data_IF_294088019631
#
_entry.id   IF_294088019631
#
_cell.length_a   1.000
_cell.length_b   1.000
_cell.length_c   1.000
_cell.angle_alpha   90.00
_cell.angle_beta   90.00
_cell.angle_gamma   90.00
#
_symmetry.space_group_name_H-M   'P 1'
#
loop_
_entity.id
_entity.type
_entity.pdbx_description
1 polymer ?
#
# COMPACT_ATOMS: atom_id res chain seq x y z
N UNK A 1 22.63 3.17 0.51
CA UNK A 1 21.27 3.26 0.62
C UNK A 1 20.86 3.30 1.38
N UNK A 2 20.87 1.96 2.62
CA UNK A 2 20.15 1.91 4.03
C UNK A 2 20.76 2.95 5.28
N UNK A 3 22.15 3.41 5.57
CA UNK A 3 22.35 4.00 6.17
C UNK A 3 22.18 5.64 6.18
N UNK A 4 22.22 5.97 4.85
CA UNK A 4 21.57 7.18 4.09
C UNK A 4 20.33 7.09 4.96
N UNK A 5 19.23 6.19 3.87
CA UNK A 5 17.66 6.31 4.45
C UNK A 5 17.58 6.23 5.97
N UNK A 6 18.57 5.81 6.88
CA UNK A 6 18.16 5.60 8.37
C UNK A 6 18.23 7.16 8.55
N UNK A 7 19.43 8.20 8.21
CA UNK A 7 19.52 9.26 8.81
C UNK A 7 18.50 10.36 8.43
N UNK A 8 17.74 9.91 6.89
CA UNK A 8 17.01 10.87 6.62
C UNK A 8 15.83 10.25 7.63
N UNK A 9 15.08 9.42 7.75
CA UNK A 9 14.39 8.92 8.82
C UNK A 9 14.59 9.82 10.00
N UNK A 10 15.91 9.31 11.09
CA UNK A 10 16.19 10.11 11.86
C UNK A 10 15.83 11.68 11.79
N UNK A 11 16.11 12.45 10.83
CA UNK A 11 15.71 13.78 10.26
C UNK A 11 14.40 14.20 10.12
N UNK A 12 13.20 13.21 10.54
CA UNK A 12 12.03 13.16 10.20
C UNK A 12 11.59 13.70 8.64
N UNK A 13 12.45 13.06 7.56
CA UNK A 13 12.17 13.83 6.29
C UNK A 13 11.36 12.69 5.64
N UNK A 14 10.45 11.67 6.60
CA UNK A 14 9.56 10.80 5.56
C UNK A 14 8.46 10.94 6.45
N UNK A 15 7.16 10.67 5.78
CA UNK A 15 5.89 10.44 5.72
C UNK A 15 5.34 9.33 4.95
N UNK A 16 4.59 8.55 5.71
CA UNK A 16 3.88 7.20 5.11
C UNK A 16 2.35 7.63 4.73
N UNK A 17 1.85 7.35 3.63
CA UNK A 17 0.20 7.48 3.04
C UNK A 17 -0.08 6.32 2.92
N UNK A 18 -1.03 5.13 3.21
CA UNK A 18 -1.63 3.79 3.09
C UNK A 18 -2.97 4.01 2.82
N UNK A 19 -2.99 3.63 1.22
CA UNK A 19 -3.93 3.50 -0.03
C UNK A 19 -5.12 2.41 0.60
N UNK A 20 -5.63 3.00 1.38
CA UNK A 20 -6.82 2.12 2.48
C UNK A 20 -8.22 2.43 2.08
N UNK A 21 -9.19 2.89 1.20
CA UNK A 21 -10.16 3.12 0.33
C UNK A 21 -10.80 1.90 -0.04
N UNK A 22 -10.49 0.88 -0.10
CA UNK A 22 -10.92 -0.86 -0.41
C UNK A 22 -11.70 -1.18 0.38
N UNK A 23 -12.76 -1.82 -0.04
CA UNK A 23 -13.66 -2.72 1.35
C UNK A 23 -13.03 -4.03 1.15
N UNK A 24 -12.93 -5.24 2.16
CA UNK A 24 -12.84 -6.65 2.36
C UNK A 24 -13.57 -7.63 1.37
N UNK A 25 -14.78 -7.34 0.51
CA UNK A 25 -16.02 -8.06 0.31
C UNK A 25 -15.10 -9.55 -0.54
N UNK A 26 -13.82 -9.07 -1.79
CA UNK A 26 -13.00 -10.45 -1.96
C UNK A 26 -12.40 -11.65 -1.02
N UNK A 27 -12.31 -11.65 0.36
CA UNK A 27 -12.10 -11.94 1.54
C UNK A 27 -13.45 -12.47 2.13
N UNK A 28 -14.53 -12.30 1.74
CA UNK A 28 -16.13 -12.44 2.57
C UNK A 28 -16.08 -11.89 3.76
N UNK A 29 -15.37 -10.66 3.81
CA UNK A 29 -15.42 -9.62 5.01
C UNK A 29 -16.15 -8.43 4.37
N UNK A 30 -17.05 -8.25 5.75
CA UNK A 30 -17.60 -7.12 5.69
C UNK A 30 -16.78 -5.97 6.42
N UNK A 31 -17.07 -4.70 5.58
CA UNK A 31 -16.18 -3.76 5.63
C UNK A 31 -14.76 -3.65 5.43
N UNK A 32 -13.98 -2.46 6.13
CA UNK A 32 -12.72 -2.27 5.51
C UNK A 32 -11.64 -3.13 6.01
N UNK A 33 -10.96 -3.37 4.47
CA UNK A 33 -10.11 -4.36 4.54
C UNK A 33 -8.57 -4.39 5.52
N UNK A 34 -8.30 -3.30 5.76
CA UNK A 34 -7.37 -2.93 7.02
C UNK A 34 -7.67 -3.95 8.52
N UNK A 35 -8.47 -3.90 8.75
CA UNK A 35 -9.47 -4.27 9.72
C UNK A 35 -9.33 -6.01 9.87
N UNK A 36 -8.95 -6.27 8.77
CA UNK A 36 -9.02 -8.27 8.89
C UNK A 36 -7.55 -8.68 9.03
N UNK A 37 -7.67 -9.93 10.35
CA UNK A 37 -7.01 -10.06 11.17
C UNK A 37 -5.69 -11.34 9.88
N UNK A 38 -4.97 -10.82 10.13
CA UNK A 38 -3.77 -11.68 9.17
C UNK A 38 -2.71 -12.33 10.35
N UNK A 39 -2.10 -11.78 11.26
CA UNK A 39 -0.95 -13.02 12.23
C UNK A 39 -1.84 -13.48 12.57
N UNK A 40 -0.53 -14.51 13.26
CA UNK A 40 -1.10 -16.08 13.30
C UNK A 40 -1.52 -16.28 14.93
N UNK A 41 -0.64 -15.40 15.48
CA UNK A 41 -0.75 -15.97 16.88
C UNK A 41 -1.38 -14.83 17.22
N UNK A 42 -0.93 -13.44 17.34
CA UNK A 42 -1.84 -12.53 17.83
C UNK A 42 -3.40 -11.82 17.35
N UNK A 43 -3.07 -12.53 15.75
CA UNK A 43 -4.34 -12.33 15.54
C UNK A 43 -4.65 -10.71 15.03
N UNK A 44 -3.46 -9.91 14.50
CA UNK A 44 -3.23 -9.01 14.75
C UNK A 44 -4.01 -7.98 12.98
N UNK A 45 -4.55 -7.03 12.99
CA UNK A 45 -5.12 -6.47 12.00
C UNK A 45 -4.47 -5.88 10.84
N UNK A 46 -4.53 -5.93 9.61
CA UNK A 46 -3.46 -4.90 8.40
C UNK A 46 -3.19 -3.51 9.43
N UNK A 47 -3.98 -3.17 10.01
CA UNK A 47 -4.16 -1.60 10.76
C UNK A 47 -2.91 -1.91 11.52
N UNK A 48 -3.19 -2.73 12.60
CA UNK A 48 -2.33 -2.99 13.87
C UNK A 48 -1.04 -3.04 13.35
N UNK A 49 -1.06 -4.11 12.01
CA UNK A 49 0.85 -4.37 11.94
C UNK A 49 1.01 -2.89 11.56
N UNK A 50 0.27 -2.46 11.00
CA UNK A 50 0.95 -0.75 10.22
C UNK A 50 1.22 0.05 11.16
N UNK A 51 0.35 0.05 12.39
CA UNK A 51 0.24 0.96 13.77
C UNK A 51 1.41 0.93 14.62
N UNK A 52 1.92 -0.36 15.39
CA UNK A 52 2.41 -0.83 15.41
C UNK A 52 4.45 -0.53 15.11
N UNK A 53 4.01 -1.15 13.24
CA UNK A 53 5.53 -0.80 12.14
C UNK A 53 5.59 0.42 12.93
N UNK A 54 5.07 1.40 12.45
CA UNK A 54 5.23 3.14 12.65
C UNK A 54 5.31 3.55 13.92
N UNK A 55 4.93 2.78 15.04
CA UNK A 55 5.28 3.24 16.60
C UNK A 55 6.93 2.25 16.65
N UNK A 56 7.49 1.38 16.58
CA UNK A 56 8.79 0.65 16.67
C UNK A 56 9.72 1.70 15.85
N UNK A 57 9.19 2.11 14.48
CA UNK A 57 9.94 3.02 13.14
C UNK A 57 10.29 4.01 14.21
N UNK A 58 9.31 5.05 14.81
CA UNK A 58 9.68 5.97 15.30
C UNK A 58 10.16 6.00 16.76
N UNK A 59 9.79 4.65 17.27
CA UNK A 59 11.19 4.72 18.25
C UNK A 59 12.31 4.24 17.84
N UNK A 60 12.76 3.79 17.36
CA UNK A 60 14.00 3.78 16.23
C UNK A 60 14.73 4.73 16.22
N UNK A 61 13.95 5.65 15.69
CA UNK A 61 14.37 6.71 15.20
C UNK A 61 14.62 8.21 15.78
N UNK A 62 14.00 7.76 17.46
CA UNK A 62 13.54 8.69 18.28
C UNK A 62 12.56 9.69 17.89
N UNK A 63 12.10 9.39 17.04
CA UNK A 63 11.12 10.68 16.13
C UNK A 63 10.01 10.34 15.45
N UNK A 64 8.80 11.11 15.94
CA UNK A 64 7.34 10.73 15.85
C UNK A 64 7.23 10.68 14.01
N UNK A 65 7.59 9.68 13.76
CA UNK A 65 7.17 9.45 12.08
C UNK A 65 5.78 9.84 11.86
N UNK A 66 5.90 10.56 10.68
CA UNK A 66 4.29 10.53 10.18
C UNK A 66 3.02 9.99 9.49
N UNK A 67 2.24 9.34 9.67
CA UNK A 67 1.30 8.31 8.78
C UNK A 67 0.23 8.77 8.44
N UNK A 68 -0.25 8.51 7.15
CA UNK A 68 -1.23 9.15 7.00
C UNK A 68 -2.63 7.88 6.22
N UNK A 69 -3.74 7.68 6.76
CA UNK A 69 -4.69 6.62 5.87
C UNK A 69 -5.87 7.51 5.27
N UNK A 70 -5.52 7.02 3.72
CA UNK A 70 -6.47 7.45 2.86
C UNK A 70 -7.54 6.45 2.99
N UNK A 71 -9.24 6.95 3.08
CA UNK A 71 -10.05 6.31 3.24
C UNK A 71 -11.15 6.26 2.34
N UNK A 72 -12.19 5.49 2.52
CA UNK A 72 -13.18 6.18 1.13
C UNK A 72 -14.54 6.44 1.98
N UNK A 73 -15.43 6.84 0.87
CA UNK A 73 -16.30 7.26 2.14
C UNK A 73 -17.35 6.54 2.62
N UNK A 74 -17.28 4.99 2.17
CA UNK A 74 -17.88 3.84 2.48
C UNK A 74 -17.08 3.73 3.72
N UNK A 75 -16.07 3.49 3.65
CA UNK A 75 -15.01 3.61 4.86
C UNK A 75 -14.72 3.85 5.82
N UNK A 76 -14.76 5.19 5.84
CA UNK A 76 -14.11 6.53 6.47
C UNK A 76 -14.40 6.14 8.23
N UNK A 77 -15.86 6.16 8.30
CA UNK A 77 -16.00 6.50 9.58
C UNK A 77 -15.66 4.38 10.38
N UNK A 78 -16.17 3.94 10.07
CA UNK A 78 -15.36 2.73 10.27
C UNK A 78 -13.95 2.34 10.91
N UNK A 79 -13.39 2.52 10.07
CA UNK A 79 -12.11 2.67 10.11
C UNK A 79 -11.29 4.21 10.94
N UNK A 80 -11.86 5.05 11.61
CA UNK A 80 -11.87 5.99 12.11
C UNK A 80 -12.26 5.33 13.92
N UNK A 81 -13.27 4.99 13.96
CA UNK A 81 -13.67 4.43 15.12
C UNK A 81 -12.84 2.99 15.53
N UNK A 82 -12.39 2.23 14.84
CA UNK A 82 -11.20 0.94 14.62
C UNK A 82 -10.12 1.82 15.38
N UNK A 83 -9.74 2.73 14.85
CA UNK A 83 -8.43 2.90 15.98
C UNK A 83 -8.54 3.81 16.90
N UNK A 84 -9.72 4.45 17.29
CA UNK A 84 -10.21 4.88 18.51
C UNK A 84 -10.20 3.73 19.69
N UNK A 85 -11.13 2.83 18.84
CA UNK A 85 -11.44 1.62 20.21
C UNK A 85 -10.33 0.79 20.71
N UNK A 86 -9.11 1.23 19.34
CA UNK A 86 -7.51 0.24 19.92
C UNK A 86 -6.66 1.02 20.73
N UNK A 87 -6.88 2.24 21.04
CA UNK A 87 -5.81 3.47 21.16
C UNK A 87 -5.00 3.89 20.60
N UNK A 88 -5.08 3.27 19.47
CA UNK A 88 -4.10 3.91 18.14
C UNK A 88 -2.75 2.95 17.95
N UNK A 89 -3.05 1.61 18.93
CA UNK A 89 -1.99 1.20 18.96
C UNK A 89 -0.92 1.72 19.23
N UNK A 90 -1.19 2.75 20.28
CA UNK A 90 0.31 3.41 21.15
C UNK A 90 0.45 4.50 20.00
N UNK A 91 -0.03 5.25 18.87
CA UNK A 91 0.53 6.00 18.09
C UNK A 91 0.17 7.46 18.68
N UNK A 92 1.25 8.25 18.45
CA UNK A 92 0.19 9.57 19.14
C UNK A 92 -0.57 10.13 18.26
N UNK A 93 -1.66 11.20 18.78
CA UNK A 93 -2.49 11.81 17.60
C UNK A 93 -2.04 12.05 16.39
N UNK A 94 -0.57 13.02 16.83
CA UNK A 94 -0.05 13.71 16.13
C UNK A 94 0.96 13.36 15.22
N UNK A 95 0.81 11.81 15.41
CA UNK A 95 1.34 11.06 14.41
C UNK A 95 0.58 9.90 12.99
N UNK A 96 -0.65 10.57 13.35
CA UNK A 96 -1.68 9.70 12.59
C UNK A 96 -2.85 10.89 11.53
N UNK A 97 -3.10 10.79 10.34
CA UNK A 97 -3.73 11.44 10.02
C UNK A 97 -4.87 10.59 9.01
N UNK A 98 -6.05 10.90 8.82
CA UNK A 98 -6.99 10.51 8.16
C UNK A 98 -7.56 11.68 7.36
N UNK A 99 -7.50 11.02 5.50
CA UNK A 99 -8.23 12.07 4.72
C UNK A 99 -9.04 10.84 3.47
N UNK A 100 -10.10 11.66 2.99
CA UNK A 100 -10.81 10.46 2.66
C UNK A 100 -10.71 11.17 1.16
N UNK A 101 -10.85 9.88 0.22
CA UNK A 101 -10.71 10.19 -1.09
C UNK A 101 -11.89 10.88 -1.81
N UNK A 102 -12.33 11.07 -2.97
CA UNK A 102 -13.14 11.51 -3.50
C UNK A 102 -13.93 10.21 -4.63
N UNK A 103 -15.09 10.90 -5.04
CA UNK A 103 -15.74 10.12 -5.73
C UNK A 103 -15.53 10.64 -7.07
N UNK A 104 -16.49 9.52 -7.92
CA UNK A 104 -16.62 10.04 -9.68
C UNK A 104 -18.24 9.71 -9.84
N UNK A 105 -19.22 9.89 -10.37
CA UNK A 105 -20.37 9.43 -10.83
C UNK A 105 -20.10 8.23 -11.64
N UNK A 106 -21.05 7.15 -11.71
CA UNK A 106 -21.27 6.37 -11.97
C UNK A 106 -22.51 6.35 -13.76
N UNK A 107 -22.09 6.18 -14.36
CA UNK A 107 -22.71 6.24 -16.06
C UNK A 107 -23.39 4.58 -16.44
N UNK A 108 -24.76 4.94 -17.03
CA UNK A 108 -25.52 3.68 -17.72
C UNK A 108 -25.01 3.56 -18.33
N UNK A 109 -25.65 2.07 -19.87
CA UNK A 109 -24.71 1.51 -20.99
C UNK A 109 -24.93 3.12 -21.82
N UNK A 110 -25.69 4.04 -21.63
CA UNK A 110 -26.20 5.26 -22.47
C UNK A 110 -24.94 6.37 -22.02
N UNK A 111 -24.11 6.06 -20.95
CA UNK A 111 -23.33 7.29 -20.73
C UNK A 111 -24.20 8.48 -19.59
N UNK A 112 -25.23 8.04 -19.34
CA UNK A 112 -26.25 9.30 -18.28
C UNK A 112 -26.08 9.35 -17.09
N UNK A 113 -25.63 10.05 -16.23
CA UNK A 113 -26.32 9.63 -14.76
C UNK A 113 -27.57 8.79 -14.32
N UNK A 114 -27.30 8.64 -13.43
CA UNK A 114 -28.62 7.63 -12.52
C UNK A 114 -28.88 7.84 -11.09
N UNK A 115 -29.99 7.45 -10.80
CA UNK A 115 -30.12 7.74 -9.65
C UNK A 115 -29.26 6.12 -8.24
N UNK A 116 -28.41 6.09 -7.40
CA UNK A 116 -28.19 5.30 -6.76
C UNK A 116 -29.34 5.54 -5.81
N UNK A 117 -30.04 6.56 -5.12
CA UNK A 117 -31.21 6.66 -3.90
C UNK A 117 -32.28 7.71 -5.05
N UNK A 118 -33.54 8.03 -4.48
CA UNK A 118 -34.41 9.11 -4.90
C UNK A 118 -33.59 10.34 -4.53
N UNK A 119 -32.65 10.82 -4.40
CA UNK A 119 -31.81 12.12 -3.49
C UNK A 119 -30.16 11.96 -3.62
N UNK A 120 -29.77 11.07 -4.28
CA UNK A 120 -28.73 10.73 -4.77
C UNK A 120 -28.02 9.73 -6.41
N UNK A 121 -27.62 10.86 -7.05
CA UNK A 121 -27.10 9.96 -7.78
C UNK A 121 -25.85 8.89 -7.34
N UNK A 122 -25.72 8.07 -8.57
CA UNK A 122 -24.66 6.67 -8.42
C UNK A 122 -23.55 7.33 -8.23
N UNK A 123 -22.37 7.28 -7.50
CA UNK A 123 -21.18 7.24 -6.96
C UNK A 123 -20.30 5.90 -6.74
N UNK A 124 -19.20 6.27 -7.26
CA UNK A 124 -18.12 5.08 -6.58
C UNK A 124 -16.87 5.96 -6.30
N UNK A 125 -15.45 5.16 -5.58
CA UNK A 125 -14.90 5.96 -5.35
C UNK A 125 -13.82 6.03 -6.75
N UNK A 126 -12.70 6.73 -6.67
CA UNK A 126 -12.15 7.46 -8.44
C UNK A 126 -10.90 7.05 -8.01
N UNK A 127 -10.68 6.07 -7.54
CA UNK A 127 -9.75 4.89 -7.64
C UNK A 127 -8.39 5.67 -6.52
N UNK A 128 -7.11 4.85 -6.91
CA UNK A 128 -6.42 5.28 -5.65
C UNK A 128 -5.03 6.31 -6.73
N UNK A 129 -5.32 6.77 -7.62
CA UNK A 129 -4.57 7.16 -8.42
C UNK A 129 -4.67 9.02 -8.17
N UNK A 130 -6.08 9.47 -7.25
CA UNK A 130 -6.41 10.69 -6.69
C UNK A 130 -5.92 10.73 -5.64
N UNK A 131 -4.87 9.92 -4.84
CA UNK A 131 -4.48 9.88 -3.57
C UNK A 131 -3.65 11.08 -3.48
N UNK A 132 -2.83 11.80 -4.41
CA UNK A 132 -1.95 12.71 -4.64
C UNK A 132 -2.59 14.20 -4.14
N UNK A 133 -4.33 14.21 -5.12
CA UNK A 133 -4.93 15.36 -4.88
C UNK A 133 -5.72 15.51 -3.50
N UNK A 134 -6.08 14.44 -2.94
CA UNK A 134 -6.89 14.39 -2.11
C UNK A 134 -6.09 14.50 -0.57
N UNK A 135 -5.10 13.98 -0.85
CA UNK A 135 -3.87 14.48 0.46
C UNK A 135 -2.99 16.18 0.01
N UNK A 136 -3.62 16.79 -0.94
CA UNK A 136 -3.15 18.19 -1.37
C UNK A 136 -4.49 18.85 -0.59
N UNK A 137 -5.15 18.41 -0.82
CA UNK A 137 -6.84 19.34 -0.36
C UNK A 137 -6.94 19.32 0.64
N UNK A 138 -6.46 18.07 1.33
CA UNK A 138 -7.05 17.83 2.72
C UNK A 138 -6.09 19.16 3.61
N UNK A 139 -5.41 19.21 3.29
CA UNK A 139 -4.16 20.35 3.75
C UNK A 139 -3.42 19.53 4.42
N UNK A 140 -3.21 18.51 4.44
CA UNK A 140 -2.61 17.24 5.22
C UNK A 140 -0.66 17.57 4.55
N UNK A 141 -0.84 18.05 3.05
CA UNK A 141 0.50 18.46 2.13
C UNK A 141 1.52 19.42 3.19
N UNK A 142 0.55 20.43 3.57
CA UNK A 142 0.79 22.00 4.23
C UNK A 142 1.88 21.25 5.70
N UNK A 143 1.19 20.45 6.30
CA UNK A 143 1.48 20.14 7.39
C UNK A 143 2.53 19.31 7.82
N UNK A 144 2.64 18.20 6.37
CA UNK A 144 3.97 17.75 6.68
C UNK A 144 5.02 18.28 5.93
N UNK A 145 4.65 19.49 4.90
CA UNK A 145 6.05 20.40 4.23
C UNK A 145 6.18 21.20 5.96
N UNK A 146 5.26 21.77 6.51
CA UNK A 146 6.13 22.60 7.59
C UNK A 146 6.34 21.55 8.83
N UNK A 147 5.93 20.09 8.74
CA UNK A 147 7.55 19.58 9.37
C UNK A 147 8.43 18.71 9.43
N UNK A 148 8.79 19.39 7.76
CA UNK A 148 10.28 19.51 7.08
C UNK A 148 10.02 17.62 6.69
N UNK A 149 8.80 16.79 6.21
CA UNK A 149 8.87 15.95 5.65
C UNK A 149 9.30 16.16 3.92
N UNK A 150 10.09 15.79 3.69
CA UNK A 150 10.71 15.99 2.05
C UNK A 150 9.99 14.30 1.14
N UNK A 151 10.17 13.23 1.63
CA UNK A 151 9.77 12.25 1.18
C UNK A 151 8.10 11.75 0.91
N UNK A 152 7.70 10.68 0.48
CA UNK A 152 6.50 10.02 1.06
C UNK A 152 6.45 8.81 0.66
N UNK A 153 6.50 7.54 1.40
CA UNK A 153 6.11 6.27 1.08
C UNK A 153 5.02 6.18 0.79
N UNK A 154 4.33 5.67 -0.35
CA UNK A 154 3.15 5.43 -0.59
C UNK A 154 2.58 4.02 -0.72
N UNK A 155 2.16 2.62 -0.34
CA UNK A 155 1.91 2.00 0.14
C UNK A 155 -0.02 1.41 0.18
N UNK A 156 -0.29 0.02 -0.23
CA UNK A 156 -1.33 -0.42 -0.36
C UNK A 156 -1.81 -1.06 1.41
N UNK A 157 -2.93 -0.97 1.55
CA UNK A 157 -3.30 -1.68 3.16
C UNK A 157 -2.85 -3.04 2.67
N UNK A 158 -3.21 -3.45 1.51
CA UNK A 158 -3.08 -4.96 1.43
C UNK A 158 -1.95 -6.04 1.84
N UNK A 159 -0.92 -5.18 1.17
CA UNK A 159 0.69 -6.26 1.36
C UNK A 159 0.85 -6.01 2.66
N UNK A 160 1.03 -7.34 3.39
CA UNK A 160 1.23 -7.20 5.01
C UNK A 160 2.90 -6.90 4.98
N UNK A 161 3.65 -7.56 3.77
CA UNK A 161 5.16 -7.37 3.71
C UNK A 161 5.52 -5.96 3.79
N UNK A 162 4.73 -5.06 3.88
CA UNK A 162 5.02 -4.07 3.45
C UNK A 162 5.62 -3.15 4.68
N UNK A 163 6.64 -1.73 4.64
CA UNK A 163 7.42 -1.37 4.94
C UNK A 163 6.99 0.61 5.34
N UNK A 164 6.69 0.66 5.82
CA UNK A 164 5.54 2.07 5.82
C UNK A 164 7.13 3.37 5.96
N UNK A 165 8.19 2.57 6.85
CA UNK A 165 9.61 3.56 6.69
C UNK A 165 10.79 2.75 5.85
N UNK A 166 10.65 2.43 5.05
CA UNK A 166 11.46 1.53 4.35
C UNK A 166 12.69 2.55 4.39
N UNK A 167 13.74 2.18 5.04
CA UNK A 167 15.08 3.02 4.68
C UNK A 167 16.27 2.70 3.61
N UNK A 168 16.10 1.31 3.50
CA UNK A 168 16.65 1.12 1.87
C UNK A 168 16.24 1.82 0.94
N UNK A 169 14.61 1.79 0.49
CA UNK A 169 14.29 3.01 -0.59
C UNK A 169 14.30 4.03 -0.83
N UNK A 170 14.18 4.98 0.65
CA UNK A 170 14.23 5.64 1.02
C UNK A 170 15.71 6.38 0.42
N UNK A 171 16.96 5.67 0.96
CA UNK A 171 18.32 5.77 0.45
C UNK A 171 18.45 5.68 -0.84
N UNK A 172 18.08 5.14 -1.44
CA UNK A 172 18.02 4.62 -2.85
C UNK A 172 17.76 5.53 -3.66
N UNK A 173 16.41 5.99 -3.21
CA UNK A 173 15.32 7.57 -3.69
C UNK A 173 16.20 8.37 -3.71
N UNK A 174 16.85 8.95 -2.81
CA UNK A 174 17.33 10.09 -2.65
C UNK A 174 18.70 10.28 -2.78
N UNK A 175 19.77 9.13 -3.08
CA UNK A 175 20.84 9.12 -4.22
C UNK A 175 20.67 9.24 -5.48
N UNK A 176 19.36 9.06 -6.14
CA UNK A 176 19.10 9.09 -7.44
C UNK A 176 18.40 10.21 -8.15
N UNK A 177 18.42 10.93 -6.70
CA UNK A 177 17.66 12.63 -6.49
C UNK A 177 16.39 12.13 -7.57
N UNK A 178 15.51 10.95 -7.19
CA UNK A 178 14.54 10.39 -7.82
C UNK A 178 13.56 11.37 -7.58
N UNK A 179 11.77 11.85 -8.60
CA UNK A 179 10.69 12.19 -8.29
C UNK A 179 9.60 11.03 -7.83
N UNK A 180 10.14 9.90 -8.51
CA UNK A 180 9.46 8.83 -8.10
C UNK A 180 10.33 7.39 -8.33
N UNK A 181 10.09 6.87 -6.76
CA UNK A 181 10.57 5.30 -7.22
C UNK A 181 9.43 4.25 -6.96
N UNK A 182 9.85 3.38 -7.77
CA UNK A 182 8.95 1.95 -7.56
C UNK A 182 9.69 1.23 -6.44
N UNK A 183 9.19 0.37 -5.55
CA UNK A 183 10.08 -0.87 -5.30
C UNK A 183 9.31 -2.12 -6.15
N UNK A 184 9.93 -2.90 -6.78
CA UNK A 184 9.54 -3.96 -7.51
C UNK A 184 9.92 -5.39 -7.21
N UNK A 185 9.76 -6.52 -7.74
CA UNK A 185 10.24 -7.57 -7.80
C UNK A 185 9.92 -8.19 -8.99
N UNK A 186 10.81 -9.62 -9.02
CA UNK A 186 10.37 -10.48 -10.16
C UNK A 186 9.00 -11.11 -10.55
N UNK A 187 8.55 -10.88 -11.26
CA UNK A 187 7.39 -11.71 -12.24
C UNK A 187 8.05 -13.36 -12.14
N UNK A 188 6.95 -14.15 -11.32
CA UNK A 188 8.02 -15.79 -11.18
C UNK A 188 7.25 -16.38 -12.74
N UNK A 189 5.88 -16.42 -13.18
CA UNK A 189 5.23 -16.63 -13.98
C UNK A 189 4.69 -15.68 -15.16
N UNK A 190 4.39 -15.89 -16.21
CA UNK A 190 3.80 -15.50 -17.17
C UNK A 190 2.67 -14.76 -16.92
N UNK A 191 1.65 -15.66 -16.37
CA UNK A 191 0.35 -15.65 -15.95
C UNK A 191 -0.30 -15.23 -14.63
N UNK A 192 0.95 -14.52 -13.98
CA UNK A 192 0.57 -13.66 -12.35
C UNK A 192 0.05 -12.49 -13.20
N UNK A 193 -0.96 -12.12 -12.59
CA UNK A 193 -1.84 -11.01 -12.40
C UNK A 193 -1.53 -9.59 -11.71
N UNK A 194 -0.13 -9.32 -11.66
CA UNK A 194 0.26 -8.56 -11.60
C UNK A 194 1.16 -7.00 -12.90
N UNK A 195 0.70 -6.06 -12.52
CA UNK A 195 1.21 -5.08 -13.64
C UNK A 195 2.49 -4.84 -14.08
N UNK A 196 3.28 -5.00 -15.06
CA UNK A 196 4.58 -4.88 -15.31
C UNK A 196 4.50 -2.90 -15.64
N UNK A 197 6.27 -2.80 -15.32
CA UNK A 197 6.67 -1.74 -15.33
C UNK A 197 7.74 -1.89 -16.89
N UNK A 198 7.02 -1.34 -17.63
CA UNK A 198 7.94 -1.16 -18.73
C UNK A 198 8.20 0.04 -18.89
N UNK A 199 9.34 0.84 -20.25
CA UNK A 199 9.53 2.28 -20.82
C UNK A 199 9.62 2.07 -22.17
N UNK A 200 8.64 3.11 -22.34
CA UNK A 200 7.89 3.67 -23.81
C UNK A 200 8.30 5.30 -23.86
N UNK A 201 8.82 5.41 -25.29
CA UNK A 201 9.16 6.44 -25.79
C UNK A 201 10.11 7.61 -24.40
N UNK A 202 11.55 7.06 -24.07
CA UNK A 202 11.77 7.23 -22.42
C UNK A 202 10.77 7.74 -21.52
N UNK A 203 9.59 7.37 -21.55
CA UNK A 203 8.75 7.30 -20.43
C UNK A 203 8.31 6.10 -19.43
N UNK A 204 8.26 6.32 -18.58
CA UNK A 204 7.59 4.98 -17.62
C UNK A 204 6.47 4.87 -16.96
N UNK A 205 5.79 3.50 -17.74
CA UNK A 205 4.48 3.50 -17.68
C UNK A 205 4.48 2.03 -16.81
N UNK A 206 3.37 1.58 -16.38
CA UNK A 206 2.70 0.17 -16.01
C UNK A 206 1.74 -0.33 -16.76
N UNK A 207 1.93 -1.19 -17.68
CA UNK A 207 1.07 -1.97 -18.61
C UNK A 207 0.53 -2.95 -17.55
N UNK A 208 -0.96 -3.33 -17.40
CA UNK A 208 -1.84 -3.97 -16.17
C UNK A 208 -1.93 -5.42 -17.06
N UNK A 209 -2.10 -6.31 -16.10
CA UNK A 209 -1.59 -8.34 -16.71
C UNK A 209 -2.67 -8.24 -18.14
N UNK A 210 -4.13 -7.55 -17.66
CA UNK A 210 -4.92 -7.76 -18.49
C UNK A 210 -4.80 -7.11 -20.28
N UNK A 211 -3.99 -5.65 -20.11
CA UNK A 211 -3.40 -5.44 -21.30
C UNK A 211 -2.34 -6.06 -22.11
N UNK A 212 -1.91 -7.36 -21.31
CA UNK A 212 -0.61 -7.68 -21.94
C UNK A 212 -0.93 -8.75 -23.09
N UNK A 213 -0.32 -8.77 -24.09
CA UNK A 213 -1.01 -9.88 -25.04
C UNK A 213 0.03 -10.92 -24.79
N UNK A 214 -0.36 -12.55 -25.07
CA UNK A 214 -0.13 -13.87 -24.43
C UNK A 214 1.15 -13.89 -25.29
N UNK A 215 1.74 -13.17 -26.11
CA UNK A 215 2.97 -13.19 -26.84
C UNK A 215 4.15 -12.67 -25.95
N UNK A 216 3.48 -11.35 -24.87
CA UNK A 216 4.77 -10.55 -24.01
C UNK A 216 4.42 -11.02 -23.18
N UNK A 217 3.04 -11.69 -22.33
CA UNK A 217 3.27 -12.77 -21.23
C UNK A 217 4.54 -13.84 -21.08
N UNK A 218 4.73 -14.05 -22.32
CA UNK A 218 5.42 -15.50 -22.70
C UNK A 218 7.01 -15.21 -22.99
N UNK A 219 7.24 -13.75 -23.26
CA UNK A 219 8.17 -13.15 -23.74
C UNK A 219 9.39 -13.83 -22.92
N UNK A 220 10.60 -14.66 -23.03
CA UNK A 220 12.16 -15.07 -22.39
C UNK A 220 13.09 -14.56 -23.22
N UNK A 221 13.60 -14.19 -21.98
CA UNK A 221 15.41 -14.23 -22.17
C UNK A 221 16.14 -15.59 -23.01
N UNK A 222 17.25 -15.51 -23.05
CA UNK A 222 17.69 -16.59 -23.15
C UNK A 222 18.38 -17.32 -22.52
N UNK A 223 18.04 -16.98 -21.23
CA UNK A 223 18.33 -17.72 -20.09
C UNK A 223 17.39 -18.12 -19.21
N UNK A 224 16.01 -18.01 -19.85
CA UNK A 224 14.60 -17.98 -19.37
C UNK A 224 14.10 -17.41 -17.91
N UNK A 225 14.37 -16.05 -18.05
CA UNK A 225 13.73 -14.86 -17.28
C UNK A 225 12.90 -14.75 -18.09
N UNK A 226 11.98 -14.19 -17.65
CA UNK A 226 10.90 -13.21 -18.42
C UNK A 226 11.61 -12.14 -18.77
N UNK A 227 11.12 -11.44 -20.31
CA UNK A 227 11.21 -10.07 -20.44
C UNK A 227 10.81 -9.02 -20.19
N UNK A 228 9.83 -9.40 -19.68
CA UNK A 228 8.71 -8.22 -18.76
C UNK A 228 8.48 -8.73 -17.18
N UNK A 229 9.71 -8.96 -16.68
CA UNK A 229 9.61 -9.65 -15.12
C UNK A 229 9.51 -8.22 -14.22
N UNK A 230 9.76 -7.03 -14.46
CA UNK A 230 9.57 -5.88 -13.59
C UNK A 230 7.91 -5.77 -12.96
N UNK A 231 7.58 -6.77 -11.55
CA UNK A 231 6.46 -6.71 -11.50
C UNK A 231 6.31 -5.53 -10.48
N UNK A 232 4.76 -4.90 -10.64
CA UNK A 232 4.25 -3.49 -9.98
C UNK A 232 3.86 -3.95 -8.87
N UNK A 233 4.08 -4.14 -7.03
CA UNK A 233 3.62 -4.24 -6.14
C UNK A 233 3.24 -3.10 -5.87
N UNK A 234 2.62 -1.97 -6.42
CA UNK A 234 2.13 -0.22 -6.06
C UNK A 234 2.32 0.05 -4.35
N UNK A 235 3.86 -0.15 -4.90
CA UNK A 235 4.55 0.37 -3.56
C UNK A 235 5.61 1.76 -4.26
N UNK A 236 5.50 2.91 -3.55
CA UNK A 236 6.47 3.91 -4.07
C UNK A 236 6.84 4.70 -3.18
N UNK A 237 8.14 5.44 -3.49
CA UNK A 237 8.54 6.59 -2.95
C UNK A 237 8.64 7.60 -3.49
N UNK A 238 7.74 9.00 -2.76
CA UNK A 238 7.39 10.24 -4.02
C UNK A 238 8.54 11.10 -3.43
N UNK A 239 8.95 12.22 -3.59
CA UNK A 239 9.35 13.02 -3.49
C UNK A 239 8.17 14.88 -3.37
N UNK A 240 8.20 14.81 -2.23
CA UNK A 240 7.08 16.05 -1.90
C UNK A 240 7.25 17.18 -2.91
N UNK A 241 8.86 17.73 -3.19
CA UNK A 241 8.59 18.64 -4.52
C UNK A 241 8.02 18.14 -5.82
N UNK A 242 7.61 16.83 -6.11
CA UNK A 242 7.28 16.34 -7.27
C UNK A 242 5.65 16.73 -7.11
N UNK A 243 4.81 16.61 -5.75
CA UNK A 243 3.54 17.22 -5.91
C UNK A 243 3.61 18.41 -5.89
N UNK A 244 4.65 19.14 -5.40
CA UNK A 244 4.49 20.64 -5.26
C UNK A 244 4.75 21.37 -6.69
N UNK A 245 5.41 20.47 -7.32
CA UNK A 245 5.74 21.14 -9.19
C UNK A 245 5.03 20.70 -10.03
N UNK A 246 3.96 19.50 -9.66
CA UNK A 246 3.09 18.80 -10.81
C UNK A 246 1.35 19.26 -10.25
N UNK A 247 0.94 19.19 -8.92
CA UNK A 247 -0.35 19.66 -8.95
C UNK A 247 -1.01 20.88 -9.28
N UNK A 248 -0.28 21.72 -8.95
CA UNK A 248 -0.65 22.89 -9.02
C UNK A 248 -1.14 23.41 -10.90
N UNK A 249 -0.63 22.39 -11.67
CA UNK A 249 -0.61 22.58 -13.34
C UNK A 249 -1.74 21.60 -13.64
N UNK A 250 -2.96 20.71 -12.70
CA UNK A 250 -3.97 20.85 -12.89
C UNK A 250 -3.70 19.50 -13.70
N UNK A 251 -3.12 18.48 -13.59
CA UNK A 251 -2.71 17.17 -14.72
C UNK A 251 -3.85 16.14 -14.49
N UNK A 252 -4.17 15.53 -15.88
CA UNK A 252 -5.05 14.83 -16.34
C UNK A 252 -4.79 13.30 -15.90
N UNK A 253 -5.09 12.72 -15.01
CA UNK A 253 -4.91 11.39 -14.96
C UNK A 253 -5.91 10.66 -15.90
N UNK A 254 -5.18 9.39 -16.28
CA UNK A 254 -6.27 8.48 -16.96
C UNK A 254 -7.50 8.10 -16.30
N UNK A 255 -8.45 8.10 -17.32
CA UNK A 255 -9.73 7.32 -16.53
C UNK A 255 -9.51 5.71 -16.78
N UNK A 256 -9.62 5.04 -15.95
CA UNK A 256 -9.55 3.72 -16.16
C UNK A 256 -11.19 3.21 -16.08
N UNK A 257 -12.07 2.83 -16.99
CA UNK A 257 -13.16 2.14 -17.14
C UNK A 257 -13.53 0.59 -16.79
N UNK A 258 -14.93 0.18 -15.79
CA UNK A 258 -14.90 -1.11 -15.40
C UNK A 258 -16.42 -1.38 -15.61
N UNK A 259 -16.90 -2.30 -16.36
CA UNK A 259 -18.89 -2.55 -16.28
C UNK A 259 -19.18 -2.81 -14.93
N UNK A 260 -19.41 -2.75 -13.80
CA UNK A 260 -19.77 -2.89 -12.32
C UNK A 260 -21.51 -2.94 -12.23
N UNK A 261 -21.74 -4.26 -11.30
CA UNK A 261 -23.45 -4.00 -10.57
C UNK A 261 -23.29 -2.64 -10.09
N UNK A 262 -24.19 -2.06 -9.62
CA UNK A 262 -24.65 -0.88 -8.71
C UNK A 262 -26.15 -1.06 -8.40
N UNK A 263 -26.04 -0.02 -7.45
CA UNK A 263 -27.56 0.26 -6.88
C UNK A 263 -27.91 1.11 -7.45
N UNK A 264 -29.59 1.59 -7.84
CA UNK A 264 -30.14 2.15 -8.31
C UNK A 264 -31.56 2.33 -8.02
N UNK A 265 -32.24 3.51 -8.55
CA UNK A 265 -33.73 3.26 -8.18
C UNK A 265 -34.67 3.17 -9.76
N UNK A 266 -35.25 1.82 -8.87
CA UNK A 266 -35.67 1.09 -9.84
C UNK A 266 -37.60 1.71 -10.48
N UNK A 267 -38.22 1.41 -11.33
CA UNK A 267 -39.73 2.29 -11.55
C UNK A 267 -40.56 2.21 -10.95
N UNK A 268 -39.84 1.62 -9.91
CA UNK A 268 -41.57 1.84 -8.30
C UNK A 268 -40.90 2.81 -7.32
N UNK A 269 -39.80 3.34 -7.73
CA UNK A 269 -38.84 4.22 -7.34
C UNK A 269 -38.33 3.84 -5.68
N UNK A 270 -37.80 1.88 -5.97
CA UNK A 270 -37.17 1.36 -4.88
C UNK A 270 -35.44 1.19 -5.05
N UNK A 271 -34.95 2.02 -4.16
CA UNK A 271 -33.55 1.45 -4.40
C UNK A 271 -32.57 0.11 -4.33
N UNK A 272 -32.63 -0.68 -5.41
CA UNK A 272 -32.72 -2.00 -5.48
C UNK A 272 -30.53 -1.87 -5.90
N UNK A 273 -30.45 -3.40 -5.30
CA UNK A 273 -28.37 -3.68 -5.94
C UNK A 273 -29.08 -4.65 -7.40
N UNK A 274 -27.88 -4.52 -8.50
CA UNK A 274 -28.48 -4.92 -9.71
C UNK A 274 -27.86 -6.52 -9.13
N UNK A 275 -28.43 -7.57 -9.84
CA UNK A 275 -27.64 -8.57 -9.57
C UNK A 275 -26.89 -8.96 -10.77
N UNK A 276 -26.60 -7.95 -12.05
CA UNK A 276 -25.64 -8.22 -13.00
C UNK A 276 -25.27 -6.50 -13.45
N UNK A 277 -23.69 -6.52 -14.07
CA UNK A 277 -23.09 -5.40 -14.21
C UNK A 277 -23.86 -4.07 -15.21
N UNK A 278 -24.72 -3.41 -14.59
CA UNK A 278 -25.79 -2.23 -15.39
C UNK A 278 -24.67 -0.78 -15.06
N UNK A 279 -23.45 -0.45 -14.86
CA UNK A 279 -23.16 1.18 -14.84
C UNK A 279 -21.48 0.92 -15.22
N UNK A 280 -20.97 1.50 -15.92
CA UNK A 280 -19.70 2.14 -16.11
C UNK A 280 -19.16 2.98 -14.46
N UNK A 281 -18.25 2.61 -14.06
CA UNK A 281 -17.25 2.85 -12.92
C UNK A 281 -15.67 3.35 -13.44
N UNK A 282 -15.18 4.80 -13.24
CA UNK A 282 -14.25 5.25 -13.60
C UNK A 282 -13.03 5.07 -12.47
N UNK A 283 -11.82 4.62 -12.81
CA UNK A 283 -10.88 4.93 -11.45
C UNK A 283 -9.48 5.15 -12.42
N UNK A 284 -9.09 6.60 -11.58
CA UNK A 284 -7.20 6.24 -11.59
C UNK A 284 -6.47 5.63 -11.03
N UNK A 285 -5.06 5.63 -11.63
CA UNK A 285 -4.10 4.45 -10.73
C UNK A 285 -3.36 5.47 -10.50
N UNK A 286 -2.40 5.19 -9.10
CA UNK A 286 -1.62 5.91 -8.75
C UNK A 286 0.07 5.26 -9.82
N UNK A 287 0.07 4.21 -10.12
CA UNK A 287 1.15 4.25 -11.62
C UNK A 287 0.92 5.50 -12.48
N UNK A 288 0.07 5.79 -12.76
CA UNK A 288 -0.45 6.94 -14.01
C UNK A 288 0.48 8.29 -13.74
N UNK A 289 0.84 8.05 -12.55
CA UNK A 289 1.70 9.55 -12.52
C UNK A 289 2.98 9.81 -12.65
N UNK A 290 3.41 8.23 -13.01
CA UNK A 290 4.91 7.71 -13.55
C UNK A 290 5.43 8.70 -14.80
N UNK A 291 4.16 8.57 -15.46
CA UNK A 291 4.23 10.01 -16.84
C UNK A 291 4.53 10.75 -16.50
N UNK A 292 4.59 11.74 -15.82
CA UNK A 292 4.45 13.24 -15.10
C UNK A 292 6.19 13.37 -14.87
N UNK A 293 6.46 12.35 -14.25
CA UNK A 293 8.01 12.59 -13.80
C UNK A 293 9.13 12.49 -14.67
N UNK A 294 9.99 13.16 -14.98
CA UNK A 294 11.27 12.81 -15.63
C UNK A 294 12.65 12.02 -14.95
N UNK A 295 11.72 11.60 -13.34
CA UNK A 295 12.86 10.62 -12.77
C UNK A 295 12.57 9.67 -12.42
N UNK A 296 12.09 8.71 -12.99
CA UNK A 296 11.62 7.12 -12.33
C UNK A 296 12.82 6.33 -12.29
N UNK A 297 12.48 5.58 -11.04
CA UNK A 297 13.46 4.54 -10.90
C UNK A 297 12.40 3.63 -10.17
N UNK A 298 13.36 2.27 -10.89
CA UNK A 298 12.75 0.94 -10.55
C UNK A 298 13.65 0.08 -9.43
N UNK A 299 13.64 0.01 -7.77
CA UNK A 299 14.08 -1.01 -6.86
C UNK A 299 13.58 -2.37 -7.14
N UNK A 300 14.66 -3.30 -7.50
CA UNK A 300 14.07 -4.43 -7.64
C UNK A 300 14.56 -5.22 -6.58
N UNK A 301 13.77 -5.64 -5.37
CA UNK A 301 13.36 -6.68 -4.74
C UNK A 301 13.36 -8.05 -4.28
N UNK A 302 13.85 -8.52 -3.59
CA UNK A 302 13.33 -9.99 -3.13
C UNK A 302 11.86 -9.91 -2.41
N UNK A 303 10.50 -11.10 -3.62
CA UNK A 303 9.01 -10.92 -3.09
C UNK A 303 9.05 -11.12 -1.39
N UNK A 304 10.02 -12.15 -0.86
CA UNK A 304 9.45 -12.64 0.17
C UNK A 304 9.72 -11.74 1.55
N UNK A 305 10.73 -10.63 0.57
CA UNK A 305 10.95 -10.14 2.11
C UNK A 305 10.10 -8.18 1.56
N UNK A 306 8.90 -8.31 0.82
CA UNK A 306 8.38 -6.60 0.72
C UNK A 306 6.97 -7.21 -0.09
N UNK A 307 6.45 -8.12 -0.26
CA UNK A 307 5.08 -8.61 -1.37
C UNK A 307 4.45 -9.74 -0.49
N UNK A 308 3.48 -9.17 0.15
CA UNK A 308 2.97 -10.53 0.52
C UNK A 308 0.84 -9.61 0.63
N UNK A 309 0.84 -9.63 -0.53
CA UNK A 309 -0.81 -8.87 -0.47
C UNK A 309 -2.02 -9.59 -0.11
N UNK A 310 -3.07 -9.40 0.37
CA UNK A 310 -4.02 -10.21 0.57
C UNK A 310 -5.21 -9.49 0.10
N UNK A 311 -5.47 -10.74 -1.17
CA UNK A 311 -6.32 -10.27 -2.18
C UNK A 311 -7.56 -11.07 -2.57
N UNK A 312 -7.50 -12.47 -2.34
CA UNK A 312 -8.46 -13.46 -2.47
C UNK A 312 -8.81 -14.40 -0.68
N UNK A 313 -9.69 -14.74 -0.97
CA UNK A 313 -10.00 -15.64 -0.05
C UNK A 313 -9.64 -17.23 0.67
N UNK A 314 -8.97 -17.81 -1.35
CA UNK A 314 -8.46 -19.07 -1.34
C UNK A 314 -6.95 -18.79 -2.05
N UNK A 315 -6.43 -19.61 -2.09
CA UNK A 315 -4.91 -19.93 -2.78
C UNK A 315 -4.20 -18.91 -2.89
N UNK A 316 -3.78 -18.24 -4.05
CA UNK A 316 -2.13 -17.23 -4.02
C UNK A 316 -3.10 -15.78 -3.56
N UNK A 317 -2.48 -14.98 -2.82
CA UNK A 317 -2.85 -14.08 -2.23
C UNK A 317 -4.02 -14.10 -1.37
N UNK A 318 -4.27 -15.24 -0.46
CA UNK A 318 -5.01 -15.38 0.19
C UNK A 318 -4.51 -15.62 1.77
N UNK A 319 -5.38 -15.40 3.00
CA UNK A 319 -5.36 -15.40 3.77
C UNK A 319 -3.34 -16.19 4.83
N UNK A 320 -3.87 -17.57 4.31
CA UNK A 320 -2.71 -18.73 4.37
C UNK A 320 -1.93 -18.35 3.52
N UNK A 321 -1.46 -17.96 2.16
CA UNK A 321 -0.31 -17.06 1.71
C UNK A 321 0.41 -16.15 2.93
N UNK A 322 -0.14 -15.30 2.78
CA UNK A 322 0.07 -14.13 3.49
C UNK A 322 0.89 -14.59 5.24
N UNK A 323 0.27 -15.31 5.85
CA UNK A 323 0.51 -16.07 7.05
C UNK A 323 1.91 -16.83 6.86
N UNK A 324 2.33 -17.67 5.82
CA UNK A 324 3.27 -18.34 5.58
C UNK A 324 4.19 -17.13 5.53
N UNK A 325 3.83 -16.15 4.32
CA UNK A 325 5.04 -15.16 4.39
C UNK A 325 5.44 -14.57 5.65
N UNK A 326 4.74 -14.05 6.25
CA UNK A 326 4.47 -13.41 7.83
C UNK A 326 5.41 -14.42 8.76
N UNK A 327 5.08 -15.54 8.79
CA UNK A 327 5.99 -16.30 9.54
C UNK A 327 7.77 -16.44 8.94
N UNK A 328 7.60 -16.71 7.68
CA UNK A 328 8.71 -16.78 7.21
C UNK A 328 9.63 -15.45 7.27
N UNK A 329 9.32 -14.41 6.92
CA UNK A 329 10.17 -13.01 7.54
C UNK A 329 10.55 -13.08 8.43
N UNK A 330 9.60 -13.25 10.01
CA UNK A 330 9.46 -13.61 11.15
C UNK A 330 10.59 -14.21 12.00
N UNK A 331 10.75 -15.51 11.03
CA UNK A 331 11.90 -16.19 10.87
C UNK A 331 13.34 -15.58 10.84
N UNK A 332 13.43 -15.05 9.50
CA UNK A 332 14.43 -14.06 9.13
C UNK A 332 15.10 -13.20 9.66
N UNK A 333 14.03 -12.46 10.32
CA UNK A 333 14.14 -11.14 10.85
C UNK A 333 14.85 -11.72 12.45
N UNK A 334 14.30 -12.88 12.88
CA UNK A 334 14.83 -13.23 14.24
C UNK A 334 16.54 -13.67 14.14
N UNK A 335 16.62 -14.58 13.39
CA UNK A 335 17.89 -15.35 13.03
C UNK A 335 18.89 -14.15 12.89
N UNK A 336 18.44 -13.39 11.55
CA UNK A 336 19.66 -12.09 11.66
C UNK A 336 19.79 -10.73 12.83
N UNK A 337 19.26 -10.99 13.83
CA UNK A 337 19.03 -10.27 14.96
C UNK A 337 19.78 -11.24 16.12
N UNK A 338 19.39 -12.85 16.53
CA UNK A 338 20.03 -13.21 16.94
C UNK A 338 21.39 -13.94 17.25
N UNK A 339 21.63 -14.29 15.77
CA UNK A 339 22.35 -14.84 14.68
C UNK A 339 22.44 -16.84 14.91
N UNK A 340 21.57 -16.59 15.53
CA UNK A 340 20.68 -18.36 16.02
C UNK A 340 19.62 -18.89 15.07
N UNK A 341 19.32 -20.07 14.81
CA UNK A 341 18.15 -20.44 14.05
C UNK A 341 16.74 -20.44 15.45
N UNK A 342 15.76 -20.44 15.02
CA UNK A 342 14.42 -20.14 15.49
C UNK A 342 13.91 -21.75 15.72
N UNK A 343 13.91 -21.89 17.36
CA UNK A 343 13.70 -23.26 17.86
C UNK A 343 12.05 -23.70 17.18
N UNK A 344 11.36 -22.57 16.68
CA UNK A 344 9.71 -23.08 16.34
C UNK A 344 9.78 -22.58 15.04
N UNK A 345 8.52 -23.65 14.26
CA UNK A 345 8.16 -23.32 12.65
C UNK A 345 7.59 -22.17 13.45
N UNK A 346 6.69 -21.91 13.67
CA UNK A 346 5.59 -20.89 13.99
C UNK A 346 5.90 -20.14 15.05
N UNK A 347 6.64 -18.61 14.94
CA UNK A 347 6.49 -17.25 15.92
C UNK A 347 6.29 -16.14 15.02
N UNK A 348 5.84 -15.55 15.91
CA UNK A 348 5.10 -13.99 15.83
C UNK A 348 6.73 -12.82 16.46
N UNK A 349 6.38 -12.15 15.73
CA UNK A 349 7.72 -11.13 16.49
C UNK A 349 6.81 -9.63 16.58
N UNK A 350 7.21 -9.02 17.92
CA UNK A 350 6.76 -7.86 18.21
C UNK A 350 7.43 -6.76 16.86
N UNK A 351 6.56 -5.52 16.93
CA UNK A 351 7.42 -4.99 15.69
C UNK A 351 8.31 -4.01 15.95
N UNK A 352 9.15 -4.52 17.02
CA UNK A 352 10.47 -3.73 17.33
C UNK A 352 11.67 -4.37 16.46
N UNK A 353 11.07 -5.70 15.99
CA UNK A 353 12.32 -6.55 15.36
C UNK A 353 12.37 -6.15 14.12
N UNK A 354 11.64 -5.19 13.80
CA UNK A 354 11.55 -4.82 12.32
C UNK A 354 12.21 -3.63 12.19
N UNK A 355 12.04 -2.80 13.50
CA UNK A 355 12.84 -1.31 13.38
C UNK A 355 13.62 -1.61 15.01
N UNK A 356 15.21 -2.81 14.65
CA UNK A 356 15.66 -2.98 16.40
C UNK A 356 16.54 -1.61 16.66
N UNK A 357 16.01 -1.25 17.93
CA UNK A 357 16.79 -0.33 18.27
C UNK A 357 18.21 -0.91 18.88
N UNK A 358 19.32 0.24 19.13
CA UNK A 358 20.56 -0.60 19.78
C UNK A 358 20.37 -1.25 21.34
N UNK A 359 19.73 -1.21 21.76
CA UNK A 359 19.06 -1.75 23.26
C UNK A 359 18.83 -2.98 22.62
N UNK A 360 17.71 -3.44 21.97
CA UNK A 360 17.33 -4.43 21.25
C UNK A 360 18.13 -5.59 20.92
N UNK A 361 18.98 -5.13 19.99
CA UNK A 361 20.16 -5.74 19.27
C UNK A 361 20.84 -6.45 20.02
N UNK A 362 21.50 -5.31 21.46
CA UNK A 362 22.24 -5.90 22.18
C UNK A 362 21.44 -7.38 23.45
N UNK A 363 20.19 -6.65 23.62
CA UNK A 363 19.67 -7.81 24.65
C UNK A 363 19.19 -9.21 24.15
N UNK A 364 19.02 -9.39 22.24
CA UNK A 364 18.31 -10.15 21.56
C UNK A 364 19.65 -11.77 20.72
N UNK A 365 20.64 -10.30 21.10
CA UNK A 365 22.00 -11.02 20.81
C UNK A 365 22.20 -11.84 21.45
N UNK A 366 22.64 -13.71 20.31
CA UNK A 366 22.86 -14.83 20.90
C UNK A 366 22.00 -15.63 22.15
N UNK A 367 20.16 -15.12 21.75
CA UNK A 367 19.34 -15.80 22.75
C UNK A 367 18.07 -16.17 21.79
N UNK A 368 18.05 -17.33 22.20
CA UNK A 368 16.73 -18.09 21.33
C UNK A 368 15.40 -17.74 22.00
N UNK A 369 14.41 -17.70 21.07
CA UNK A 369 13.08 -17.45 21.59
C UNK A 369 12.49 -18.34 22.31
N UNK A 370 11.92 -18.10 23.44
CA UNK A 370 11.26 -19.12 24.62
C UNK A 370 9.60 -19.38 24.31
N UNK A 371 8.99 -18.43 23.22
CA UNK A 371 7.65 -18.42 23.27
C UNK A 371 7.53 -18.02 21.62
N UNK A 372 5.95 -18.76 21.49
CA UNK A 372 5.40 -18.76 20.00
C UNK A 372 5.50 -16.87 19.68
N UNK A 373 5.01 -16.11 20.48
CA UNK A 373 5.43 -14.52 20.14
C UNK A 373 6.51 -13.93 21.52
N UNK A 374 7.14 -13.20 19.80
CA UNK A 374 8.31 -12.20 20.37
C UNK A 374 8.26 -10.97 20.94
N UNK A 375 8.41 -10.63 22.80
CA UNK A 375 8.85 -9.28 22.99
C UNK A 375 9.73 -8.87 22.72
N UNK A 376 9.66 -7.33 22.67
CA UNK A 376 11.31 -6.75 22.52
C UNK A 376 12.25 -6.81 23.37
#
# INVERSE_FOLDING_TARGET
MQLKGKQLLQNGKMGCIVLAGGQGTRLCFEGPKGLFPVSVIKHKSLFQLLAEKTVAASKQVNFPLSLAIMTSPENDQVTKQFFVENDYWGLSKDQISFFCQSTLPLLNAEGSLFLETKSRIAEGPNGNGHCLHDFYQSGLYDVWKQRGIEYINIILVDNSLADPFDAELLGFHHQQKAEITIKCTEKHEPQEKVGILVKENHRVKVIEYSELSDQHKNASEANRRLQYCCANLSLFCFSMSFIENTLPNHPFLPLHKAWKAAKFVNEQGITTLSSHPIAWKFETFIFDWLQYSKKVFALLYPRHQCFAPLKNFQGNDSLESVQKALIYREKEILKSITGLEPPSNLIELAADFYYPTADLLNKWKNRLAKTLYVEP
#
